data_IF_312825080079
#
_entry.id   IF_312825080079
#
_cell.length_a   1.000
_cell.length_b   1.000
_cell.length_c   1.000
_cell.angle_alpha   90.00
_cell.angle_beta   90.00
_cell.angle_gamma   90.00
#
_symmetry.space_group_name_H-M   'P 1'
#
loop_
_entity.id
_entity.type
_entity.pdbx_description
1 polymer ?
#
# COMPACT_ATOMS: atom_id res chain seq x y z
N UNK A 1 -12.21 16.66 -12.30
CA UNK A 1 -13.50 15.58 -13.29
C UNK A 1 -12.86 14.05 -12.62
N UNK A 2 -14.25 13.61 -11.55
CA UNK A 2 -13.58 12.02 -11.39
C UNK A 2 -12.92 11.05 -12.23
N UNK A 3 -13.24 10.72 -13.34
CA UNK A 3 -12.88 10.33 -14.65
C UNK A 3 -11.44 10.58 -15.31
N UNK A 4 -11.48 11.43 -14.88
CA UNK A 4 -9.72 11.85 -15.49
C UNK A 4 -8.63 11.77 -14.31
N UNK A 5 -9.37 11.94 -13.30
CA UNK A 5 -8.26 11.64 -12.16
C UNK A 5 -8.45 9.64 -12.24
N UNK A 6 -9.08 8.76 -12.18
CA UNK A 6 -9.20 8.25 -12.23
C UNK A 6 -8.65 7.55 -13.06
N UNK A 7 -8.71 7.86 -14.58
CA UNK A 7 -7.64 7.53 -15.85
C UNK A 7 -5.97 7.88 -15.68
N UNK A 8 -5.73 8.86 -15.19
CA UNK A 8 -4.37 9.43 -14.78
C UNK A 8 -4.14 8.01 -13.85
N UNK A 9 -4.59 7.95 -12.64
CA UNK A 9 -4.46 7.40 -11.67
C UNK A 9 -4.07 5.46 -11.99
N UNK A 10 -4.83 5.36 -12.76
CA UNK A 10 -4.82 3.55 -13.70
C UNK A 10 -3.73 3.95 -14.74
N UNK A 11 -3.28 4.53 -15.50
CA UNK A 11 -2.52 4.71 -16.68
C UNK A 11 -1.09 5.25 -16.58
N UNK A 12 -1.12 6.32 -15.88
CA UNK A 12 0.31 6.99 -15.80
C UNK A 12 1.24 6.15 -14.86
N UNK A 13 0.97 5.53 -14.28
CA UNK A 13 2.26 4.47 -13.27
C UNK A 13 2.43 3.25 -14.56
N UNK A 14 1.82 3.19 -15.33
CA UNK A 14 2.13 2.08 -16.68
C UNK A 14 3.13 2.63 -17.41
N UNK A 15 3.19 3.54 -17.67
CA UNK A 15 4.63 4.32 -18.47
C UNK A 15 5.90 4.12 -17.82
N UNK A 16 5.86 4.23 -16.50
CA UNK A 16 6.77 4.05 -15.37
C UNK A 16 7.15 2.85 -15.58
N UNK A 17 6.33 1.75 -15.55
CA UNK A 17 6.64 0.38 -15.82
C UNK A 17 6.81 -0.33 -16.37
N UNK A 18 6.58 0.39 -17.82
CA UNK A 18 7.50 0.12 -19.06
C UNK A 18 8.51 0.58 -19.54
N UNK A 19 8.46 1.46 -18.61
CA UNK A 19 10.34 2.07 -18.99
C UNK A 19 11.33 0.84 -18.10
N UNK A 20 10.71 0.53 -16.76
CA UNK A 20 11.48 -0.62 -16.43
C UNK A 20 11.39 -1.59 -16.49
N UNK A 21 10.65 -2.34 -17.82
CA UNK A 21 10.70 -3.37 -18.01
C UNK A 21 11.75 -3.54 -19.24
N UNK A 22 11.70 -2.48 -20.17
CA UNK A 22 11.83 -2.31 -21.41
C UNK A 22 12.89 -1.52 -21.77
N UNK A 23 13.55 -0.86 -20.83
CA UNK A 23 14.67 0.04 -20.76
C UNK A 23 15.92 -0.27 -19.18
N UNK A 24 15.79 -0.89 -18.62
CA UNK A 24 16.21 -1.16 -16.94
C UNK A 24 17.40 -0.30 -16.64
N UNK A 25 18.29 -0.50 -18.16
CA UNK A 25 19.75 0.12 -17.67
C UNK A 25 19.74 1.80 -18.21
N UNK A 26 18.45 2.05 -18.55
CA UNK A 26 19.13 3.43 -19.10
C UNK A 26 18.88 4.60 -18.78
N UNK A 27 19.69 5.47 -18.75
CA UNK A 27 19.72 6.78 -18.39
C UNK A 27 18.96 7.74 -18.02
N UNK A 28 17.90 7.47 -19.04
CA UNK A 28 16.67 7.63 -19.32
C UNK A 28 15.61 7.29 -18.22
N UNK A 29 15.19 6.26 -17.96
CA UNK A 29 14.90 5.45 -16.81
C UNK A 29 15.24 5.75 -15.84
N UNK A 30 16.25 6.01 -15.41
CA UNK A 30 17.32 6.07 -13.91
C UNK A 30 17.15 7.83 -13.67
N UNK A 31 16.78 8.81 -14.99
CA UNK A 31 16.58 9.73 -14.43
C UNK A 31 14.58 10.44 -13.86
N UNK A 32 14.16 9.31 -14.86
CA UNK A 32 12.87 9.78 -14.75
C UNK A 32 12.26 8.94 -13.29
N UNK A 33 12.71 7.49 -12.68
CA UNK A 33 12.53 6.98 -11.59
C UNK A 33 13.06 8.08 -10.41
N UNK A 34 14.20 8.41 -10.69
CA UNK A 34 15.12 9.39 -9.29
C UNK A 34 14.38 10.31 -9.60
N UNK A 35 13.94 11.35 -10.54
CA UNK A 35 12.64 12.06 -10.34
C UNK A 35 11.23 12.62 -9.57
N UNK A 36 10.92 11.07 -9.94
CA UNK A 36 9.80 10.74 -9.13
C UNK A 36 9.99 10.07 -7.83
N UNK A 37 10.96 9.49 -7.07
CA UNK A 37 11.68 9.50 -6.24
C UNK A 37 12.56 10.39 -5.56
N UNK A 38 12.41 11.96 -5.92
CA UNK A 38 13.07 12.96 -5.37
C UNK A 38 12.55 13.56 -4.23
N UNK A 39 12.33 12.22 -3.44
CA UNK A 39 11.57 12.09 -2.05
C UNK A 39 12.81 12.24 -0.98
N UNK A 40 14.11 11.30 -1.44
CA UNK A 40 14.91 11.20 -0.81
C UNK A 40 16.21 10.14 -1.32
N UNK A 41 17.25 10.46 -1.69
CA UNK A 41 18.41 9.57 -1.55
C UNK A 41 19.39 7.95 -1.29
N UNK A 42 18.75 8.56 0.30
CA UNK A 42 19.27 7.57 2.01
C UNK A 42 17.92 7.06 2.04
N UNK A 43 16.54 7.14 1.70
CA UNK A 43 15.33 7.30 2.68
C UNK A 43 14.42 5.38 2.11
N UNK A 44 15.00 5.02 1.14
CA UNK A 44 14.03 3.83 0.65
C UNK A 44 14.88 2.64 1.69
N UNK A 45 13.92 1.79 1.98
CA UNK A 45 14.82 0.17 2.69
C UNK A 45 15.15 -0.19 1.58
N UNK A 46 16.50 -1.28 1.83
CA UNK A 46 16.88 -2.03 0.90
C UNK A 46 16.36 -2.91 0.19
N UNK A 47 16.64 -3.15 -1.05
CA UNK A 47 15.54 -4.23 -1.40
C UNK A 47 15.93 -5.60 -1.47
N UNK A 48 16.85 -5.61 -0.83
CA UNK A 48 17.33 -7.01 -0.54
C UNK A 48 16.92 -7.14 1.32
N UNK A 49 16.55 -6.59 2.29
CA UNK A 49 15.94 -6.41 3.32
C UNK A 49 14.21 -6.71 3.04
N UNK A 50 13.66 -5.93 1.71
CA UNK A 50 12.45 -6.17 1.54
C UNK A 50 12.25 -8.02 1.29
N UNK A 51 13.48 -8.23 0.61
CA UNK A 51 13.24 -9.64 -0.16
C UNK A 51 13.27 -10.66 1.45
N UNK A 52 13.99 -10.49 2.66
CA UNK A 52 14.18 -10.73 3.60
C UNK A 52 12.95 -11.39 4.30
N UNK A 53 12.17 -10.09 4.06
CA UNK A 53 10.45 -10.34 4.62
C UNK A 53 10.06 -11.37 3.97
N UNK A 54 10.26 -12.07 2.94
CA UNK A 54 10.02 -13.40 2.30
C UNK A 54 10.43 -14.17 2.27
N UNK A 55 11.66 -14.32 2.69
CA UNK A 55 12.47 -15.61 3.31
C UNK A 55 11.87 -16.41 4.00
N UNK A 56 10.91 -17.78 3.79
CA UNK A 56 10.47 -18.94 4.62
C UNK A 56 12.28 -19.15 5.53
N UNK A 57 13.23 -19.38 4.91
CA UNK A 57 14.34 -19.45 6.17
C UNK A 57 15.14 -18.66 7.17
N UNK A 58 14.58 -17.24 6.87
CA UNK A 58 15.17 -16.24 7.72
C UNK A 58 13.91 -15.80 8.84
N UNK A 59 14.49 -14.83 9.35
CA UNK A 59 12.73 -13.97 10.09
C UNK A 59 12.71 -13.01 9.66
N UNK A 60 10.99 -13.07 9.05
CA UNK A 60 10.89 -12.10 8.36
C UNK A 60 10.37 -11.40 9.42
N UNK A 61 10.10 -11.36 10.71
CA UNK A 61 9.30 -10.33 11.96
C UNK A 61 10.73 -9.42 12.17
N UNK A 62 11.76 -9.99 12.00
CA UNK A 62 13.04 -9.29 12.26
C UNK A 62 13.45 -8.27 11.34
N UNK A 63 13.13 -8.76 9.82
CA UNK A 63 13.73 -8.12 8.67
C UNK A 63 12.84 -7.20 8.27
N UNK A 64 11.19 -7.06 9.03
CA UNK A 64 10.31 -5.70 9.01
C UNK A 64 10.63 -4.86 9.40
N UNK A 65 10.89 -5.04 11.02
CA UNK A 65 11.38 -4.52 12.12
C UNK A 65 12.42 -3.46 11.44
N UNK A 66 13.75 -4.02 11.05
CA UNK A 66 14.49 -3.45 10.39
C UNK A 66 14.29 -2.14 9.20
N UNK A 67 13.10 -2.98 8.65
CA UNK A 67 12.64 -2.28 7.42
C UNK A 67 11.72 -0.64 8.00
N UNK A 68 11.06 -0.79 9.18
CA UNK A 68 10.55 0.30 9.75
C UNK A 68 11.53 1.09 10.34
N UNK A 69 12.77 0.81 10.09
CA UNK A 69 13.82 1.94 10.78
C UNK A 69 13.38 3.01 9.24
N UNK A 70 13.36 2.53 8.40
CA UNK A 70 13.55 4.06 7.27
C UNK A 70 12.13 4.77 6.90
N UNK A 71 12.20 6.09 7.12
CA UNK A 71 11.36 7.17 6.76
C UNK A 71 10.24 7.05 5.80
N UNK A 72 11.12 6.50 4.63
CA UNK A 72 10.09 6.32 3.60
C UNK A 72 9.21 5.04 3.21
N UNK A 73 9.98 3.78 3.92
CA UNK A 73 9.11 3.15 3.98
C UNK A 73 7.87 3.15 5.53
N UNK A 74 8.22 3.97 5.98
CA UNK A 74 7.14 3.34 6.80
C UNK A 74 6.02 4.71 6.24
N UNK A 75 6.60 5.74 5.31
CA UNK A 75 5.18 6.77 4.87
C UNK A 75 4.67 5.68 4.15
N UNK A 76 4.97 4.91 2.82
CA UNK A 76 4.93 4.05 1.77
C UNK A 76 3.48 3.41 2.86
N UNK A 77 3.85 2.23 3.81
CA UNK A 77 3.03 0.74 4.25
C UNK A 77 1.96 1.58 5.17
N UNK A 78 2.86 3.15 5.82
CA UNK A 78 1.09 3.63 6.29
C UNK A 78 0.33 4.34 5.60
N UNK A 79 0.62 4.58 4.00
CA UNK A 79 -0.85 5.12 3.08
C UNK A 79 -1.19 3.68 2.74
N UNK A 80 -0.95 2.70 2.22
CA UNK A 80 -1.11 1.18 1.90
C UNK A 80 -2.17 0.62 3.08
N UNK A 81 -2.28 0.67 5.02
CA UNK A 81 -2.55 0.58 5.65
C UNK A 81 -4.09 1.28 5.71
N UNK A 82 -3.50 2.25 5.68
CA UNK A 82 -4.69 3.52 5.42
C UNK A 82 -6.06 3.29 4.41
N UNK A 83 -5.34 2.94 2.95
CA UNK A 83 -5.77 3.18 1.87
C UNK A 83 -6.61 1.46 1.78
N UNK A 84 -6.36 0.66 2.64
CA UNK A 84 -6.52 -0.36 3.12
C UNK A 84 -8.07 -0.58 3.78
N UNK A 85 -7.97 0.36 4.98
CA UNK A 85 -8.89 0.59 6.38
C UNK A 85 -10.55 1.36 5.34
N UNK A 86 -9.83 2.22 4.58
CA UNK A 86 -11.10 3.04 3.60
C UNK A 86 -11.39 2.34 2.83
N UNK A 87 -10.56 1.51 2.10
CA UNK A 87 -11.62 0.68 1.04
C UNK A 87 -12.62 -0.71 1.93
N UNK A 88 -12.18 -1.14 3.01
CA UNK A 88 -13.00 -2.39 3.84
C UNK A 88 -13.66 -1.45 4.41
N UNK A 89 -13.74 -0.30 5.08
CA UNK A 89 -14.17 0.04 6.11
C UNK A 89 -15.93 0.46 5.13
N UNK A 90 -15.13 0.93 3.96
CA UNK A 90 -16.20 1.47 2.67
C UNK A 90 -17.13 0.09 2.40
N UNK A 91 -16.58 -1.02 2.35
CA UNK A 91 -17.50 -2.08 2.05
C UNK A 91 -17.90 -2.61 2.85
N UNK A 92 -17.73 -2.63 3.92
CA UNK A 92 -18.73 -3.38 5.34
C UNK A 92 -19.72 -2.10 5.22
N UNK A 93 -19.71 -1.11 5.03
CA UNK A 93 -20.62 -0.01 5.35
C UNK A 93 -21.61 -0.36 4.48
N UNK A 94 -21.56 -0.40 3.00
CA UNK A 94 -22.21 -0.76 1.63
C UNK A 94 -22.54 -2.34 1.78
N UNK A 95 -22.34 -2.84 2.28
CA UNK A 95 -22.24 -4.08 2.27
C UNK A 95 -23.60 -4.58 3.86
N UNK A 96 -23.45 -3.40 4.78
CA UNK A 96 -24.19 -3.02 6.03
C UNK A 96 -25.62 -2.63 5.66
N UNK A 97 -25.60 -1.52 4.54
CA UNK A 97 -27.04 -0.97 3.67
C UNK A 97 -27.36 -2.17 3.10
N UNK A 98 -26.91 -3.12 2.47
CA UNK A 98 -27.39 -4.22 1.70
C UNK A 98 -28.39 -4.96 2.48
N UNK A 99 -27.75 -5.13 3.98
CA UNK A 99 -28.02 -6.63 4.41
C UNK A 99 -29.20 -6.08 5.78
N UNK A 100 -29.00 -4.44 6.14
CA UNK A 100 -29.81 -4.07 7.08
C UNK A 100 -29.21 -4.77 8.25
N UNK A 101 -27.92 -4.50 8.32
CA UNK A 101 -27.11 -4.58 9.43
C UNK A 101 -26.28 -3.65 10.03
N UNK A 102 -26.30 -3.32 11.31
CA UNK A 102 -25.70 -2.17 12.07
C UNK A 102 -24.17 -2.46 12.17
N UNK A 103 -23.40 -1.36 11.09
CA UNK A 103 -22.11 -1.97 11.00
C UNK A 103 -21.12 -0.51 12.05
N UNK A 104 -21.51 0.18 12.43
CA UNK A 104 -20.83 1.50 12.84
C UNK A 104 -19.19 0.84 13.62
N UNK A 105 -19.45 -0.18 14.24
CA UNK A 105 -18.54 -0.88 15.38
C UNK A 105 -17.30 -1.73 14.18
N UNK A 106 -17.78 -2.29 13.33
CA UNK A 106 -17.02 -2.91 12.74
C UNK A 106 -16.36 -1.71 11.65
N UNK A 107 -17.13 -0.79 11.55
CA UNK A 107 -16.10 0.18 10.48
C UNK A 107 -15.29 1.10 11.51
N UNK A 108 -15.50 1.25 12.53
CA UNK A 108 -14.42 1.70 13.69
C UNK A 108 -13.46 0.90 13.68
N UNK A 109 -13.76 -0.38 14.24
CA UNK A 109 -12.60 -1.06 14.36
C UNK A 109 -12.11 -1.18 13.06
N UNK A 110 -12.45 -1.21 12.02
CA UNK A 110 -11.51 -1.41 10.58
C UNK A 110 -10.67 0.06 10.46
N UNK A 111 -11.07 0.96 11.07
CA UNK A 111 -10.20 2.21 11.12
C UNK A 111 -8.90 2.32 12.03
N UNK A 112 -9.37 1.44 13.18
CA UNK A 112 -8.42 1.53 14.19
C UNK A 112 -7.15 0.31 13.69
N UNK A 113 -7.53 -1.27 13.69
CA UNK A 113 -7.00 -2.10 14.11
C UNK A 113 -6.98 -3.05 12.71
N UNK A 114 -7.63 -2.67 11.40
CA UNK A 114 -8.01 -3.20 10.08
C UNK A 114 -8.62 -4.66 10.39
N UNK A 115 -7.67 -5.52 10.27
CA UNK A 115 -8.29 -6.51 10.03
C UNK A 115 -10.26 -7.54 11.11
N UNK A 116 -9.39 -6.88 12.47
CA UNK A 116 -10.37 -7.31 13.31
C UNK A 116 -12.07 -6.53 13.47
N UNK A 117 -12.11 -5.27 12.70
CA UNK A 117 -13.15 -5.04 12.19
C UNK A 117 -13.96 -5.42 11.19
N UNK A 118 -13.48 -5.78 10.01
CA UNK A 118 -13.71 -6.92 9.12
C UNK A 118 -14.17 -7.99 9.19
N UNK A 119 -13.11 -9.07 10.24
CA UNK A 119 -13.41 -10.27 10.70
C UNK A 119 -15.13 -9.42 11.77
N UNK A 120 -15.57 -8.82 12.69
CA UNK A 120 -16.37 -8.78 13.34
C UNK A 120 -17.78 -8.44 12.23
N UNK A 121 -18.10 -7.60 11.22
CA UNK A 121 -18.60 -7.88 10.62
C UNK A 121 -18.90 -8.86 9.59
N UNK A 122 -18.14 -10.05 9.73
CA UNK A 122 -18.47 -11.18 9.25
C UNK A 122 -19.69 -12.30 10.18
N UNK A 123 -19.20 -11.60 11.50
CA UNK A 123 -20.03 -12.42 12.22
C UNK A 123 -21.65 -11.31 12.86
N UNK A 124 -21.90 -10.79 12.25
CA UNK A 124 -22.60 -9.53 12.21
C UNK A 124 -23.93 -9.71 11.46
#
# INVERSE_FOLDING_TARGET
NIKVAFSAATFVPQIFWLFLIVLPKSEVTKKILVSASIVQPDGTAPMAEFADVFDPSGDPQSAMVGMMQYPNFVSEEWSHVLTWDLFVGRWIWLDGLRRGVFTSHSVLLCNLIGPPGLLLHWIT
#
